data_IF_601329526821
#
_entry.id   IF_601329526821
#
_cell.length_a   1.000
_cell.length_b   1.000
_cell.length_c   1.000
_cell.angle_alpha   90.00
_cell.angle_beta   90.00
_cell.angle_gamma   90.00
#
_symmetry.space_group_name_H-M   'P 1'
#
loop_
_entity.id
_entity.type
_entity.pdbx_description
1 polymer ?
#
# COMPACT_ATOMS: atom_id res chain seq x y z
N UNK A 1 9.84 -3.13 28.21
CA UNK A 1 9.91 -2.24 26.51
C UNK A 1 11.00 -2.26 26.38
N UNK A 2 11.15 -3.67 25.13
CA UNK A 2 12.43 -3.97 24.64
C UNK A 2 12.79 -2.89 23.03
N UNK A 3 14.06 -2.61 23.07
CA UNK A 3 14.24 -2.47 21.55
C UNK A 3 14.07 -2.81 20.87
N UNK A 4 13.74 -2.72 19.41
CA UNK A 4 13.29 -3.66 18.17
C UNK A 4 14.69 -2.94 16.77
N UNK A 5 14.84 -3.86 16.09
CA UNK A 5 15.96 -4.32 15.34
C UNK A 5 14.86 -3.40 14.00
N UNK A 6 15.26 -2.93 13.44
CA UNK A 6 15.58 -2.64 11.73
C UNK A 6 14.72 -3.47 10.70
N UNK A 7 13.35 -3.31 10.62
CA UNK A 7 12.94 -4.66 9.39
C UNK A 7 13.63 -4.86 8.43
N UNK A 8 13.97 -3.53 7.44
CA UNK A 8 14.75 -3.74 6.19
C UNK A 8 16.25 -4.20 6.94
N UNK A 9 17.11 -3.43 7.58
CA UNK A 9 18.51 -4.35 7.82
C UNK A 9 18.63 -5.60 8.13
N UNK A 10 17.85 -6.63 9.00
CA UNK A 10 17.84 -7.28 9.13
C UNK A 10 17.06 -8.41 7.93
N UNK A 11 16.86 -8.09 7.05
CA UNK A 11 16.36 -8.13 5.97
C UNK A 11 17.54 -8.81 4.86
N UNK A 12 18.66 -7.38 4.99
CA UNK A 12 19.57 -7.20 4.10
C UNK A 12 19.88 -8.86 3.16
N UNK A 13 20.17 -9.44 4.04
CA UNK A 13 20.85 -10.67 3.48
C UNK A 13 20.06 -11.92 3.15
N UNK A 14 19.05 -11.77 3.15
CA UNK A 14 17.82 -12.95 2.71
C UNK A 14 17.31 -12.18 1.41
N UNK A 15 15.60 -11.18 1.77
CA UNK A 15 14.90 -10.80 1.03
C UNK A 15 15.04 -9.56 0.46
N UNK A 16 15.78 -8.40 1.12
CA UNK A 16 15.52 -7.10 0.40
C UNK A 16 17.69 -6.66 -0.10
N UNK A 17 17.41 -5.96 -0.96
CA UNK A 17 18.98 -6.00 -1.56
C UNK A 17 19.13 -4.06 -1.63
N UNK A 18 20.06 -3.89 -1.46
CA UNK A 18 20.97 -2.51 -1.17
C UNK A 18 20.21 -1.69 -2.14
N UNK A 19 20.19 -0.22 -1.43
CA UNK A 19 19.78 1.17 -2.17
C UNK A 19 20.71 1.70 -2.66
N UNK A 20 22.09 1.14 -2.20
CA UNK A 20 23.44 1.88 -3.12
C UNK A 20 24.08 0.76 -3.54
N UNK A 21 24.13 0.57 -5.05
CA UNK A 21 24.62 -0.55 -5.78
C UNK A 21 26.35 -0.22 -5.85
N UNK A 22 27.30 0.03 -5.61
CA UNK A 22 28.50 0.02 -6.27
C UNK A 22 30.21 -0.59 -5.20
N UNK A 23 31.30 -0.72 -5.21
CA UNK A 23 32.18 -0.59 -4.68
C UNK A 23 33.29 0.16 -5.22
N UNK A 24 34.24 0.31 -3.99
CA UNK A 24 34.91 1.20 -3.82
C UNK A 24 36.28 0.42 -3.02
N UNK A 25 37.43 1.14 -3.09
CA UNK A 25 38.27 0.97 -2.25
C UNK A 25 38.52 1.69 -1.33
N UNK A 26 39.06 1.08 0.18
CA UNK A 26 38.38 1.91 1.57
C UNK A 26 39.00 3.48 1.43
N UNK A 27 40.24 3.70 0.81
CA UNK A 27 40.46 5.51 0.29
C UNK A 27 39.14 5.95 -0.23
N UNK A 28 38.54 5.81 -0.99
CA UNK A 28 38.02 6.14 -1.54
C UNK A 28 35.92 6.16 -1.07
N UNK A 29 36.26 5.08 -0.59
CA UNK A 29 34.65 4.65 0.13
C UNK A 29 34.23 6.16 0.88
N UNK A 30 34.97 6.78 1.37
CA UNK A 30 34.54 7.78 2.34
C UNK A 30 33.65 9.09 1.96
N UNK A 31 34.28 9.16 1.33
CA UNK A 31 34.21 10.23 -0.17
C UNK A 31 32.87 9.93 -0.96
N UNK A 32 32.71 8.73 -1.48
CA UNK A 32 31.60 8.55 -1.75
C UNK A 32 30.35 8.13 -1.37
N UNK A 33 30.74 7.73 -0.64
CA UNK A 33 29.29 7.61 0.54
C UNK A 33 28.91 8.90 1.24
N UNK A 34 29.95 10.19 1.41
CA UNK A 34 29.23 11.29 2.06
C UNK A 34 28.78 12.37 0.29
N UNK A 35 29.21 11.58 -0.91
CA UNK A 35 28.90 12.16 -1.96
C UNK A 35 26.87 11.91 -2.07
N UNK A 36 26.97 10.16 -2.02
CA UNK A 36 25.68 9.34 -2.11
C UNK A 36 24.51 10.01 -1.18
N UNK A 37 24.97 10.35 0.18
CA UNK A 37 24.25 11.04 1.36
C UNK A 37 23.69 12.65 0.89
N UNK A 38 24.41 13.45 0.13
CA UNK A 38 24.37 14.77 -0.10
C UNK A 38 23.07 14.55 -1.47
N UNK A 39 23.55 13.91 -2.37
CA UNK A 39 22.29 13.50 -3.16
C UNK A 39 21.08 13.20 -3.12
N UNK A 40 21.44 12.60 -1.55
CA UNK A 40 19.81 11.87 -1.26
C UNK A 40 19.04 13.02 -0.36
N UNK A 41 19.80 13.66 0.57
CA UNK A 41 19.20 14.76 0.73
C UNK A 41 18.45 15.69 -0.30
N UNK A 42 19.41 15.98 -0.95
CA UNK A 42 18.94 17.36 -2.36
C UNK A 42 17.78 16.50 -2.84
N UNK A 43 17.88 15.24 -3.35
CA UNK A 43 16.83 14.55 -4.15
C UNK A 43 15.47 14.47 -3.45
N UNK A 44 15.42 14.02 -1.65
CA UNK A 44 14.48 13.89 -1.40
C UNK A 44 13.63 15.60 -0.84
N UNK A 45 15.05 16.65 -0.77
CA UNK A 45 14.04 17.98 -0.45
C UNK A 45 13.41 18.64 -2.01
N UNK A 46 14.37 17.83 -2.89
CA UNK A 46 13.59 19.02 -4.25
C UNK A 46 12.72 18.21 -4.65
N UNK A 47 12.60 16.60 -4.85
CA UNK A 47 11.44 16.28 -5.42
C UNK A 47 10.10 16.01 -4.29
N UNK A 48 10.14 16.75 -2.65
CA UNK A 48 8.41 16.56 -2.24
C UNK A 48 7.36 16.16 -2.88
N UNK A 49 7.80 17.14 -3.69
CA UNK A 49 6.00 17.05 -4.73
C UNK A 49 5.88 15.70 -5.18
N UNK A 50 6.68 15.32 -5.77
CA UNK A 50 6.62 13.81 -6.72
C UNK A 50 6.47 12.76 -5.84
N UNK A 51 6.55 12.40 -4.84
CA UNK A 51 5.96 11.76 -3.76
C UNK A 51 7.45 10.82 -3.97
N UNK A 52 8.66 11.10 -3.49
CA UNK A 52 9.35 9.58 -3.91
C UNK A 52 9.75 8.48 -3.09
N UNK A 53 9.44 7.20 -3.24
CA UNK A 53 9.86 5.97 -1.88
C UNK A 53 10.92 5.75 -1.55
N UNK A 54 11.63 5.27 -3.28
CA UNK A 54 13.42 4.84 -3.02
C UNK A 54 14.01 5.28 -3.52
N UNK A 55 15.52 5.58 -3.72
CA UNK A 55 16.42 6.15 -4.71
C UNK A 55 17.47 4.98 -4.68
N UNK A 56 17.73 4.28 -5.70
CA UNK A 56 18.86 3.74 -5.92
C UNK A 56 19.73 3.98 -6.79
N UNK A 57 21.13 4.14 -5.92
CA UNK A 57 22.00 4.57 -6.76
C UNK A 57 23.20 3.72 -6.95
N UNK A 58 23.40 3.41 -8.14
CA UNK A 58 24.49 2.42 -8.64
C UNK A 58 25.73 3.31 -9.30
N UNK A 59 27.19 2.90 -9.48
CA UNK A 59 28.29 3.53 -9.93
C UNK A 59 29.26 2.48 -10.60
N UNK A 60 28.72 2.74 -12.15
CA UNK A 60 29.33 1.95 -12.89
C UNK A 60 30.63 2.71 -13.82
N UNK A 61 31.95 2.31 -13.34
CA UNK A 61 32.86 2.88 -13.41
C UNK A 61 33.05 4.41 -13.91
N UNK A 62 33.32 5.26 -13.05
CA UNK A 62 33.73 6.75 -13.34
C UNK A 62 31.93 7.09 -13.47
N UNK A 63 30.79 6.33 -13.67
CA UNK A 63 29.95 7.12 -14.02
C UNK A 63 28.55 6.66 -12.89
N UNK A 64 28.04 7.35 -12.71
CA UNK A 64 26.73 7.55 -11.53
C UNK A 64 25.78 7.42 -12.22
N UNK A 65 24.82 5.66 -12.04
CA UNK A 65 23.08 5.67 -12.42
C UNK A 65 22.20 6.20 -11.23
N UNK A 66 21.24 6.78 -11.68
CA UNK A 66 20.25 7.37 -10.06
C UNK A 66 19.23 6.60 -10.56
N UNK A 67 18.13 5.53 -10.00
CA UNK A 67 17.28 5.16 -10.76
C UNK A 67 16.15 5.48 -9.32
N UNK A 68 15.10 6.64 -9.46
CA UNK A 68 14.57 7.18 -8.66
C UNK A 68 12.73 6.64 -8.89
N UNK A 69 12.60 5.85 -7.70
CA UNK A 69 11.00 5.12 -7.58
C UNK A 69 9.85 6.20 -7.42
N UNK A 70 9.50 6.85 -8.16
CA UNK A 70 8.34 7.57 -8.00
C UNK A 70 6.78 7.24 -7.72
N UNK A 71 5.77 7.92 -7.04
CA UNK A 71 5.21 7.55 -7.30
C UNK A 71 3.61 8.28 -8.65
N UNK A 72 4.64 9.37 -8.69
CA UNK A 72 4.42 10.64 -9.46
C UNK A 72 5.27 10.66 -10.63
N UNK A 73 5.55 9.67 -12.11
CA UNK A 73 6.79 10.41 -12.39
C UNK A 73 6.44 11.59 -13.64
N UNK A 74 5.34 11.95 -13.82
CA UNK A 74 5.26 13.06 -14.58
C UNK A 74 5.74 14.55 -13.74
N UNK A 75 5.44 14.26 -12.49
CA UNK A 75 6.19 15.80 -12.07
C UNK A 75 7.55 15.43 -11.80
N UNK A 76 8.26 14.72 -12.07
CA UNK A 76 9.53 14.75 -12.20
C UNK A 76 10.43 14.76 -13.77
N UNK A 77 9.52 13.91 -14.64
CA UNK A 77 10.07 14.50 -16.04
C UNK A 77 9.87 15.78 -16.07
N UNK A 78 8.81 16.76 -15.84
CA UNK A 78 8.33 18.25 -15.99
C UNK A 78 7.48 18.29 -17.61
N UNK A 79 7.77 19.62 -17.59
CA UNK A 79 7.13 20.14 -19.42
C UNK A 79 7.99 19.38 -20.22
N UNK A 80 7.84 18.66 -20.82
CA UNK A 80 8.46 18.19 -22.18
C UNK A 80 10.15 17.83 -21.90
N UNK A 81 10.23 17.44 -20.47
CA UNK A 81 11.80 16.88 -19.87
C UNK A 81 12.63 17.81 -19.49
N UNK A 82 12.03 19.31 -19.04
CA UNK A 82 13.14 20.46 -18.70
C UNK A 82 13.65 19.99 -17.23
N UNK A 83 12.98 19.13 -16.00
CA UNK A 83 13.13 19.10 -15.28
C UNK A 83 14.14 18.00 -15.12
N UNK A 84 13.97 17.07 -15.73
CA UNK A 84 14.95 16.24 -16.28
C UNK A 84 16.70 16.27 -16.02
N UNK A 85 16.41 17.20 -17.15
CA UNK A 85 17.65 17.86 -17.44
C UNK A 85 18.31 18.89 -16.51
N UNK A 86 17.61 19.45 -15.61
CA UNK A 86 18.36 20.48 -14.96
C UNK A 86 18.64 19.70 -13.64
N UNK A 87 17.85 18.84 -13.58
CA UNK A 87 18.29 18.01 -12.23
C UNK A 87 19.62 16.49 -12.73
N UNK A 88 19.48 16.58 -14.18
CA UNK A 88 21.10 16.08 -14.50
C UNK A 88 22.24 16.53 -14.59
N UNK A 89 22.33 18.14 -14.77
CA UNK A 89 23.09 19.11 -15.14
C UNK A 89 23.46 19.23 -13.43
N UNK A 90 22.72 19.28 -12.41
CA UNK A 90 22.34 19.74 -11.06
C UNK A 90 23.10 18.71 -10.26
N UNK A 91 22.63 17.38 -10.60
CA UNK A 91 23.83 16.12 -10.19
C UNK A 91 25.05 15.79 -10.62
N UNK A 92 25.24 16.18 -12.00
CA UNK A 92 26.43 16.24 -12.48
C UNK A 92 27.37 17.19 -11.66
N UNK A 93 27.30 18.51 -11.35
CA UNK A 93 28.09 19.40 -10.84
C UNK A 93 28.29 18.38 -9.23
N UNK A 94 27.41 18.12 -8.59
CA UNK A 94 27.49 17.80 -6.82
C UNK A 94 28.79 17.06 -6.95
N UNK A 95 28.38 15.90 -8.15
CA UNK A 95 29.15 14.36 -7.99
C UNK A 95 30.25 14.70 -8.82
N UNK A 96 30.53 15.35 -9.77
CA UNK A 96 31.65 15.60 -10.56
C UNK A 96 31.89 14.33 -11.68
N UNK A 97 30.88 13.51 -11.74
CA UNK A 97 30.92 12.22 -12.78
C UNK A 97 29.57 12.26 -14.03
N UNK A 98 30.00 12.14 -14.42
CA UNK A 98 28.39 11.58 -15.37
C UNK A 98 27.73 10.99 -14.88
N UNK A 99 25.94 11.78 -14.79
CA UNK A 99 25.00 11.07 -14.19
C UNK A 99 23.97 11.03 -15.33
N UNK A 100 23.46 9.48 -15.11
CA UNK A 100 22.57 8.91 -16.18
C UNK A 100 20.74 9.25 -14.99
N UNK A 101 19.97 10.00 -15.30
CA UNK A 101 18.66 9.57 -14.40
C UNK A 101 17.44 8.77 -15.07
N UNK A 102 17.59 7.84 -14.34
CA UNK A 102 16.34 6.90 -14.55
C UNK A 102 14.91 7.03 -13.31
N UNK A 103 14.36 7.28 -14.17
CA UNK A 103 12.86 7.16 -13.42
C UNK A 103 12.09 6.11 -13.61
N UNK A 104 11.34 5.43 -12.38
CA UNK A 104 10.59 4.07 -12.62
C UNK A 104 9.55 4.27 -11.41
N UNK A 105 8.38 3.96 -11.99
CA UNK A 105 6.97 4.46 -11.73
C UNK A 105 6.73 3.05 -10.44
N UNK A 106 6.24 3.40 -9.18
CA UNK A 106 5.54 2.48 -8.66
C UNK A 106 4.44 2.41 -9.06
N UNK A 107 3.84 1.05 -9.19
CA UNK A 107 2.75 0.73 -9.77
C UNK A 107 1.47 1.18 -8.46
N UNK A 108 1.88 0.56 -6.91
CA UNK A 108 0.95 0.60 -6.56
C UNK A 108 1.73 1.90 -5.09
N UNK A 109 1.09 2.55 -5.46
CA UNK A 109 1.54 3.90 -4.05
C UNK A 109 1.14 3.63 -2.84
N UNK A 110 -0.05 2.81 -2.53
CA UNK A 110 -0.68 2.54 -1.54
C UNK A 110 -0.04 1.46 -0.65
N UNK A 111 0.60 0.59 -1.50
CA UNK A 111 1.34 -0.40 -0.51
C UNK A 111 2.90 -0.36 -0.42
N UNK A 112 3.20 0.80 -0.96
CA UNK A 112 4.48 1.30 -0.30
C UNK A 112 4.90 1.94 1.14
N UNK A 113 5.88 1.39 1.67
CA UNK A 113 5.65 2.06 3.19
C UNK A 113 6.00 2.97 3.44
N UNK A 114 6.92 3.34 2.68
CA UNK A 114 7.60 5.20 2.74
C UNK A 114 5.85 6.39 1.95
N UNK A 115 5.43 5.83 1.28
CA UNK A 115 4.99 6.63 0.26
C UNK A 115 3.35 7.11 1.59
N UNK A 116 3.23 5.69 2.29
CA UNK A 116 1.72 6.03 3.16
C UNK A 116 2.61 6.49 4.57
N UNK A 117 3.94 6.39 4.82
CA UNK A 117 4.07 7.63 5.54
C UNK A 117 4.35 8.72 5.28
N UNK A 118 4.47 9.42 4.13
CA UNK A 118 4.87 10.60 4.05
C UNK A 118 3.23 11.05 3.79
N UNK A 119 2.12 10.43 3.28
CA UNK A 119 0.83 10.89 2.64
C UNK A 119 0.26 11.02 4.01
N UNK A 120 0.92 9.84 5.37
CA UNK A 120 0.42 10.91 7.09
C UNK A 120 0.89 11.44 7.38
N UNK A 121 1.91 12.11 7.16
CA UNK A 121 2.73 12.89 7.53
C UNK A 121 1.93 14.14 7.08
N UNK A 122 1.99 14.51 5.34
CA UNK A 122 0.99 15.71 5.14
C UNK A 122 -0.16 15.40 5.31
N UNK A 123 -1.05 15.15 5.49
CA UNK A 123 -2.58 14.83 6.50
C UNK A 123 -2.20 15.55 7.68
N UNK A 124 -1.31 15.06 8.54
CA UNK A 124 -1.23 15.72 9.84
C UNK A 124 -0.27 17.42 9.53
N UNK A 125 0.22 17.43 9.49
CA UNK A 125 0.40 18.67 9.12
C UNK A 125 -0.48 19.49 8.38
N UNK A 126 -1.46 19.34 7.43
CA UNK A 126 -2.76 19.94 7.10
C UNK A 126 -3.75 19.94 8.17
N UNK A 127 -3.39 19.57 9.55
CA UNK A 127 -4.37 19.31 11.05
C UNK A 127 -5.71 18.06 10.31
N UNK A 128 -5.20 17.37 9.81
CA UNK A 128 -6.21 16.38 9.73
C UNK A 128 -6.25 15.30 10.92
N UNK A 129 -7.08 14.89 11.95
CA UNK A 129 -7.38 14.05 12.58
C UNK A 129 -6.60 12.43 12.34
N UNK A 130 -5.64 12.62 13.53
CA UNK A 130 -4.50 11.43 13.24
C UNK A 130 -5.21 10.08 13.27
N UNK A 131 -5.98 9.77 13.91
CA UNK A 131 -6.46 8.52 13.74
C UNK A 131 -8.04 8.44 12.28
N UNK A 132 -8.20 9.53 11.91
CA UNK A 132 -8.90 9.34 10.27
C UNK A 132 -7.54 9.34 9.32
N UNK A 133 -6.81 9.97 9.33
CA UNK A 133 -6.04 9.78 8.52
C UNK A 133 -4.57 7.98 8.11
N UNK A 134 -4.35 7.51 9.66
CA UNK A 134 -4.51 6.43 9.98
C UNK A 134 -4.96 5.47 9.01
N UNK A 135 -6.63 5.02 9.61
CA UNK A 135 -7.50 4.00 9.34
C UNK A 135 -7.85 4.19 8.02
N UNK A 136 -7.98 5.40 7.53
CA UNK A 136 -7.42 5.61 5.79
C UNK A 136 -6.80 5.05 4.96
N UNK A 137 -5.63 5.27 5.55
CA UNK A 137 -4.29 4.46 5.02
C UNK A 137 -4.23 3.25 5.25
N UNK A 138 -4.97 2.36 6.22
CA UNK A 138 -4.66 0.89 6.46
C UNK A 138 -5.74 0.63 5.40
N UNK A 139 -6.96 1.24 5.56
CA UNK A 139 -7.82 0.71 4.57
C UNK A 139 -7.89 0.61 3.39
N UNK A 140 -6.84 1.47 2.41
CA UNK A 140 -6.64 1.32 1.02
C UNK A 140 -5.88 0.55 1.12
N UNK A 141 -4.57 0.46 1.91
CA UNK A 141 -3.40 -0.54 1.51
C UNK A 141 -3.91 -1.98 1.52
N UNK A 142 -5.45 -2.28 2.49
CA UNK A 142 -5.76 -3.94 2.70
C UNK A 142 -6.48 -4.31 1.37
N UNK A 143 -7.00 -3.11 0.89
CA UNK A 143 -7.99 -3.16 -0.48
C UNK A 143 -7.49 -3.34 -2.08
N UNK A 144 -5.93 -2.93 -1.15
CA UNK A 144 -5.05 -3.35 -2.64
C UNK A 144 -4.13 -4.24 -2.68
N UNK A 145 -4.70 -5.40 -1.92
CA UNK A 145 -3.61 -6.28 -1.17
C UNK A 145 -2.78 -6.49 -0.48
N UNK A 146 -2.50 -5.70 0.22
CA UNK A 146 -1.52 -5.39 1.32
C UNK A 146 -1.76 -6.62 2.25
N UNK A 147 -1.37 -8.07 2.68
CA UNK A 147 -1.48 -9.12 4.02
C UNK A 147 -1.95 -8.28 4.77
N UNK A 148 -1.24 -7.35 5.55
CA UNK A 148 -0.98 -6.67 6.65
C UNK A 148 -0.44 -5.28 6.66
N UNK A 149 -0.94 -4.60 8.01
CA UNK A 149 -0.20 -3.35 7.64
C UNK A 149 -0.23 -2.71 9.23
N UNK A 150 0.91 -2.25 9.80
CA UNK A 150 0.86 -1.78 10.98
C UNK A 150 1.42 -0.28 10.81
N UNK A 151 0.73 0.52 11.80
CA UNK A 151 0.85 2.01 11.78
C UNK A 151 0.97 2.67 13.25
N UNK A 152 2.21 3.34 13.43
CA UNK A 152 2.95 3.91 14.72
C UNK A 152 2.79 5.52 14.50
N UNK A 153 2.02 5.90 15.22
CA UNK A 153 2.76 7.37 15.17
C UNK A 153 2.63 7.91 16.46
N UNK A 154 3.59 8.54 17.36
CA UNK A 154 4.70 8.88 18.31
C UNK A 154 4.52 10.20 18.12
N UNK A 155 4.58 10.54 19.32
CA UNK A 155 4.55 12.44 19.36
C UNK A 155 3.45 13.31 20.74
N UNK A 156 2.94 14.25 20.14
CA UNK A 156 1.95 15.38 20.58
C UNK A 156 0.85 14.91 19.70
N UNK A 157 0.08 13.96 20.06
CA UNK A 157 -0.89 14.02 19.06
C UNK A 157 -2.16 14.79 19.67
N UNK A 158 -2.66 15.42 18.55
CA UNK A 158 -3.84 16.42 18.41
C UNK A 158 -3.71 17.33 19.15
N UNK A 159 -2.06 17.75 19.86
CA UNK A 159 -1.62 19.20 20.44
C UNK A 159 -1.55 19.04 21.56
N UNK A 160 -1.93 17.73 22.50
CA UNK A 160 -1.79 17.39 23.34
C UNK A 160 -0.30 17.74 24.25
N UNK A 161 -0.36 18.23 25.46
CA UNK A 161 0.64 18.53 26.00
C UNK A 161 1.64 16.87 26.40
N UNK A 162 1.78 15.66 26.86
CA UNK A 162 2.20 15.27 27.20
C UNK A 162 2.33 13.85 25.59
N UNK A 163 3.40 13.70 24.97
CA UNK A 163 3.70 12.70 24.31
C UNK A 163 3.27 11.44 23.87
N UNK A 164 2.70 11.18 23.65
CA UNK A 164 2.02 9.35 23.54
C UNK A 164 2.30 8.93 22.01
N UNK A 165 2.58 7.41 22.24
CA UNK A 165 2.34 6.58 20.94
C UNK A 165 1.16 5.50 20.72
N UNK A 166 0.72 5.99 19.59
CA UNK A 166 -0.35 5.01 19.21
C UNK A 166 -0.25 4.54 18.29
N UNK A 167 -0.83 3.11 18.07
CA UNK A 167 -0.37 2.15 16.90
C UNK A 167 -1.76 1.42 16.25
N UNK A 168 -2.09 1.23 15.41
CA UNK A 168 -2.86 0.50 14.67
C UNK A 168 -2.42 -0.74 14.23
N UNK A 169 -3.09 -2.01 13.61
CA UNK A 169 -2.74 -3.01 13.76
C UNK A 169 -3.62 -3.81 12.74
N UNK A 170 -3.88 -4.21 11.20
CA UNK A 170 -4.89 -4.74 10.47
C UNK A 170 -3.94 -6.34 9.65
N UNK A 171 -4.63 -7.39 9.78
CA UNK A 171 -4.14 -8.50 9.24
C UNK A 171 -2.71 -8.93 9.92
N UNK A 172 -1.50 -9.46 8.76
CA UNK A 172 -0.55 -10.27 9.36
C UNK A 172 0.86 -9.73 9.39
N UNK A 173 1.14 -9.54 10.49
CA UNK A 173 2.62 -8.31 10.10
C UNK A 173 3.78 -9.63 10.58
N UNK A 174 4.48 -10.12 10.46
CA UNK A 174 5.46 -11.50 11.01
C UNK A 174 7.33 -10.63 11.23
N UNK A 175 7.06 -9.86 12.15
CA UNK A 175 8.09 -9.33 12.03
C UNK A 175 9.51 -10.46 12.60
N UNK A 176 9.31 -11.56 13.10
CA UNK A 176 10.74 -12.35 12.99
C UNK A 176 10.70 -12.90 11.89
N UNK A 177 9.74 -13.50 11.22
CA UNK A 177 10.18 -14.00 10.22
C UNK A 177 10.86 -13.43 8.72
N UNK A 178 12.09 -14.05 8.56
CA UNK A 178 13.18 -13.53 7.56
C UNK A 178 12.49 -13.80 6.21
N UNK A 179 11.96 -14.59 5.93
CA UNK A 179 11.09 -15.02 4.40
C UNK A 179 9.59 -13.65 4.07
N UNK A 180 9.33 -12.97 5.27
CA UNK A 180 8.52 -12.09 5.11
C UNK A 180 8.57 -10.97 4.06
N UNK A 181 8.30 -10.44 3.47
CA UNK A 181 8.79 -9.62 2.81
C UNK A 181 7.76 -8.36 3.09
N UNK A 182 8.51 -7.53 4.13
CA UNK A 182 8.19 -6.22 4.87
C UNK A 182 9.05 -5.14 4.31
N UNK A 183 7.47 -4.13 4.41
CA UNK A 183 8.69 -2.39 3.80
C UNK A 183 8.04 -1.87 4.81
N UNK A 184 9.28 -1.25 5.19
CA UNK A 184 9.62 -0.16 6.48
C UNK A 184 9.62 1.22 5.85
N UNK A 185 8.72 2.28 6.05
CA UNK A 185 8.64 3.35 6.05
C UNK A 185 8.98 3.97 7.37
N UNK A 186 9.19 5.31 7.14
CA UNK A 186 9.26 6.57 8.00
C UNK A 186 9.13 7.72 7.70
N UNK A 187 8.36 8.42 8.42
CA UNK A 187 8.19 10.33 8.23
C UNK A 187 7.82 10.68 9.31
N UNK A 188 8.70 12.29 8.80
CA UNK A 188 8.32 13.10 10.42
C UNK A 188 7.41 13.89 9.76
N UNK A 189 6.34 14.53 10.94
CA UNK A 189 5.52 15.64 10.56
C UNK A 189 5.71 16.79 11.33
N UNK A 190 5.75 18.20 10.77
CA UNK A 190 6.36 19.34 11.33
C UNK A 190 5.01 20.16 11.42
N UNK A 191 4.67 19.62 12.77
CA UNK A 191 3.18 20.59 13.01
C UNK A 191 3.48 21.17 14.48
N UNK A 192 3.17 22.63 13.98
CA UNK A 192 2.60 23.57 15.17
C UNK A 192 3.22 23.28 16.48
N UNK A 193 2.59 22.21 16.99
CA UNK A 193 3.12 21.39 18.21
C UNK A 193 4.37 20.74 18.81
N UNK A 194 4.91 20.72 18.12
CA UNK A 194 6.41 20.03 17.44
C UNK A 194 6.19 18.95 16.33
N UNK A 195 7.26 17.90 16.60
CA UNK A 195 7.18 16.71 15.86
C UNK A 195 6.50 15.36 15.95
N UNK A 196 6.14 15.06 14.78
CA UNK A 196 5.01 13.70 14.82
C UNK A 196 6.00 12.78 14.23
N UNK A 197 6.51 11.58 14.89
CA UNK A 197 7.01 10.50 14.37
C UNK A 197 5.64 9.58 14.00
N UNK A 198 6.12 9.15 12.48
CA UNK A 198 5.04 8.20 11.74
C UNK A 198 5.92 7.04 11.37
N UNK A 199 5.73 5.94 11.75
CA UNK A 199 6.54 4.92 11.61
C UNK A 199 5.61 3.53 10.36
N UNK A 200 5.56 2.71 9.62
CA UNK A 200 4.71 2.31 8.89
C UNK A 200 5.41 0.83 8.50
N UNK A 201 4.89 -0.07 9.08
CA UNK A 201 5.25 -1.87 8.45
C UNK A 201 3.90 -2.38 7.77
N UNK A 202 4.44 -2.65 6.32
CA UNK A 202 3.69 -3.15 5.51
C UNK A 202 4.35 -4.70 4.69
N UNK A 203 2.82 -5.59 4.75
CA UNK A 203 3.82 -7.08 4.84
C UNK A 203 2.77 -7.38 3.26
N UNK A 204 3.64 -7.84 2.08
CA UNK A 204 3.43 -7.67 1.02
C UNK A 204 3.14 -9.55 0.75
N UNK A 205 3.56 -10.00 1.72
CA UNK A 205 3.57 -12.04 1.43
C UNK A 205 5.26 -12.44 1.79
N UNK A 206 5.43 -13.37 1.78
CA UNK A 206 6.62 -14.05 2.40
C UNK A 206 6.80 -14.89 0.34
N UNK A 207 8.49 -13.63 0.76
CA UNK A 207 9.44 -14.31 -0.64
C UNK A 207 10.14 -15.40 -1.10
N UNK A 208 10.04 -16.31 -1.78
CA UNK A 208 10.20 -17.41 -1.98
C UNK A 208 11.59 -17.55 -2.65
N UNK A 209 12.46 -18.57 -2.00
CA UNK A 209 14.25 -18.28 -2.16
C UNK A 209 14.61 -17.77 -3.07
N UNK A 210 13.87 -18.09 -4.39
CA UNK A 210 14.54 -18.15 -5.57
C UNK A 210 14.32 -16.62 -6.18
N UNK A 211 14.54 -15.51 -5.18
CA UNK A 211 14.36 -14.01 -5.03
C UNK A 211 13.07 -13.41 -6.44
N UNK A 212 12.14 -13.81 -6.96
CA UNK A 212 11.08 -13.56 -7.45
C UNK A 212 10.50 -12.69 -6.49
N UNK A 213 9.69 -11.50 -6.92
CA UNK A 213 9.24 -10.97 -5.88
C UNK A 213 7.81 -11.82 -5.91
N UNK A 214 7.06 -11.49 -4.99
CA UNK A 214 5.38 -12.41 -4.52
C UNK A 214 4.52 -11.35 -5.31
N UNK A 215 4.05 -12.20 -6.13
CA UNK A 215 2.98 -11.89 -7.24
C UNK A 215 1.74 -11.82 -6.04
N UNK A 216 1.59 -10.40 -6.11
CA UNK A 216 0.16 -10.66 -5.39
C UNK A 216 -0.64 -10.96 -6.43
N UNK A 217 -1.52 -11.74 -5.63
CA UNK A 217 -2.65 -12.63 -6.71
C UNK A 217 -3.95 -11.82 -6.63
N UNK A 218 -3.89 -11.05 -8.08
CA UNK A 218 -4.88 -10.70 -8.77
C UNK A 218 -6.03 -11.58 -9.15
N UNK A 219 -6.98 -11.63 -8.52
CA UNK A 219 -7.97 -12.75 -9.34
C UNK A 219 -8.48 -12.05 -10.52
N UNK A 220 -8.00 -12.81 -11.36
CA UNK A 220 -8.23 -12.74 -13.12
C UNK A 220 -7.47 -12.94 -14.19
N UNK A 221 -7.04 -14.23 -13.72
CA UNK A 221 -6.93 -15.19 -14.72
C UNK A 221 -7.84 -16.34 -15.05
N UNK A 222 -8.97 -16.02 -15.79
CA UNK A 222 -10.05 -16.78 -15.55
C UNK A 222 -9.96 -18.19 -16.84
N UNK A 223 -10.06 -18.97 -16.47
CA UNK A 223 -10.25 -20.52 -16.68
C UNK A 223 -9.59 -20.81 -18.55
N UNK A 224 -8.43 -21.26 -18.91
CA UNK A 224 -8.40 -21.48 -20.23
C UNK A 224 -9.27 -22.41 -20.55
N UNK A 225 -10.27 -22.28 -20.65
CA UNK A 225 -10.79 -23.17 -21.21
C UNK A 225 -10.52 -24.74 -22.10
N UNK A 226 -10.18 -25.71 -21.70
CA UNK A 226 -9.25 -27.13 -21.88
C UNK A 226 -10.48 -27.27 -23.04
N UNK A 227 -10.16 -27.22 -24.39
CA UNK A 227 -10.59 -27.98 -25.37
C UNK A 227 -11.28 -29.43 -25.08
N UNK A 228 -12.41 -29.52 -24.95
CA UNK A 228 -13.01 -31.50 -24.87
C UNK A 228 -12.45 -32.21 -25.82
N UNK A 229 -11.45 -32.72 -25.31
CA UNK A 229 -11.26 -34.41 -25.95
C UNK A 229 -12.01 -35.00 -26.64
N UNK A 230 -11.91 -35.19 -28.31
CA UNK A 230 -12.38 -36.18 -29.24
C UNK A 230 -13.55 -36.90 -28.24
N UNK A 231 -14.75 -36.66 -28.94
CA UNK A 231 -15.79 -37.91 -29.25
C UNK A 231 -15.49 -38.67 -30.56
N UNK A 232 -15.61 -40.38 -29.99
CA UNK A 232 -15.24 -40.96 -30.89
C UNK A 232 -16.33 -41.23 -31.52
N UNK A 233 -15.87 -42.04 -33.15
CA UNK A 233 -16.97 -41.92 -34.38
C UNK A 233 -17.08 -43.30 -34.38
N UNK A 234 -18.07 -44.34 -34.10
CA UNK A 234 -18.19 -45.55 -33.92
C UNK A 234 -19.66 -46.23 -33.34
N UNK A 235 -20.79 -45.79 -34.25
CA UNK A 235 -22.04 -46.67 -34.07
C UNK A 235 -21.97 -47.84 -35.11
N UNK A 236 -22.53 -48.88 -35.59
CA UNK A 236 -23.33 -49.39 -35.43
C UNK A 236 -24.61 -50.37 -35.08
N UNK A 237 -26.08 -50.23 -34.81
CA UNK A 237 -27.18 -51.08 -34.95
C UNK A 237 -27.54 -51.43 -33.62
N UNK A 238 -29.01 -51.57 -33.65
CA UNK A 238 -29.93 -52.20 -33.31
C UNK A 238 -31.29 -51.14 -32.88
N UNK A 239 -32.30 -51.89 -33.76
CA UNK A 239 -33.78 -52.06 -33.91
C UNK A 239 -34.83 -51.69 -32.44
N UNK A 240 -35.66 -50.90 -32.58
CA UNK A 240 -36.98 -51.55 -32.08
C UNK A 240 -37.93 -50.15 -31.38
N UNK A 241 -39.29 -50.35 -32.00
CA UNK A 241 -39.77 -49.28 -31.83
C UNK A 241 -41.41 -49.65 -31.23
N UNK A 242 -42.17 -48.96 -31.05
CA UNK A 242 -42.94 -48.35 -29.97
C UNK A 242 -44.02 -48.75 -28.84
N UNK A 243 -44.97 -48.13 -27.88
CA UNK A 243 -45.93 -47.98 -27.75
C UNK A 243 -46.32 -47.93 -26.14
N UNK A 244 -47.03 -46.46 -26.21
CA UNK A 244 -48.41 -46.49 -25.16
C UNK A 244 -48.11 -46.66 -23.55
N UNK A 245 -48.55 -46.05 -22.55
CA UNK A 245 -49.49 -45.85 -21.91
C UNK A 245 -49.71 -43.91 -21.06
N UNK A 246 -51.09 -43.85 -21.69
CA UNK A 246 -51.57 -42.69 -20.89
C UNK A 246 -51.84 -42.89 -19.79
N UNK A 247 -52.59 -41.57 -19.29
CA UNK A 247 -53.34 -40.30 -18.38
C UNK A 247 -52.57 -40.48 -16.89
N UNK A 248 -52.72 -38.94 -16.44
CA UNK A 248 -53.61 -37.77 -16.84
C UNK A 248 -53.94 -36.75 -15.61
N UNK A 249 -54.12 -35.84 -16.02
CA UNK A 249 -54.23 -34.67 -14.71
C UNK A 249 -56.08 -34.43 -14.70
N UNK A 250 -56.08 -33.41 -13.77
CA UNK A 250 -55.92 -32.41 -12.83
C UNK A 250 -57.11 -32.66 -11.88
N UNK A 251 -57.16 -31.98 -10.52
CA UNK A 251 -58.04 -30.83 -9.54
C UNK A 251 -57.13 -30.52 -8.66
N UNK A 252 -57.09 -29.25 -8.01
CA UNK A 252 -57.85 -28.19 -8.50
C UNK A 252 -58.69 -28.16 -6.50
N UNK A 253 -58.25 -27.11 -5.73
CA UNK A 253 -58.87 -26.34 -5.03
C UNK A 253 -58.31 -25.44 -3.91
N UNK A 254 -58.79 -24.19 -4.05
CA UNK A 254 -58.48 -22.62 -3.28
C UNK A 254 -60.17 -22.29 -3.80
N UNK A 255 -60.85 -21.64 -2.91
CA UNK A 255 -60.26 -20.42 -2.40
C UNK A 255 -60.93 -19.52 -0.90
N UNK A 256 -60.29 -18.71 0.06
CA UNK A 256 -61.10 -17.78 0.23
C UNK A 256 -61.45 -17.59 2.06
N UNK A 257 -60.70 -16.54 2.52
CA UNK A 257 -61.25 -16.08 3.57
C UNK A 257 -60.67 -14.92 4.34
N UNK A 258 -61.09 -13.48 3.99
CA UNK A 258 -60.25 -12.68 4.78
C UNK A 258 -60.79 -12.05 5.79
N UNK A 259 -60.51 -10.52 6.30
CA UNK A 259 -59.33 -10.23 6.64
C UNK A 259 -59.71 -9.57 8.43
N UNK A 260 -58.86 -9.20 9.54
CA UNK A 260 -59.08 -8.80 10.92
C UNK A 260 -58.31 -7.71 11.07
N UNK A 261 -58.87 -6.41 11.91
CA UNK A 261 -58.62 -5.42 11.63
C UNK A 261 -57.62 -5.42 13.32
N UNK A 262 -56.94 -4.41 13.66
CA UNK A 262 -56.24 -4.12 15.28
C UNK A 262 -55.40 -3.36 15.19
N UNK A 263 -55.56 -1.49 14.93
CA UNK A 263 -54.89 -0.56 15.38
C UNK A 263 -54.35 -0.18 16.90
N UNK A 264 -53.57 0.53 16.87
CA UNK A 264 -53.39 1.09 18.37
C UNK A 264 -52.19 1.99 18.21
N UNK A 265 -52.45 3.19 17.96
CA UNK A 265 -51.31 4.47 17.92
C UNK A 265 -51.41 4.83 19.27
N UNK A 266 -50.36 5.24 20.83
CA UNK A 266 -50.48 5.59 21.97
C UNK A 266 -49.19 7.03 21.34
N UNK A 267 -49.91 8.22 22.03
CA UNK A 267 -49.37 9.38 21.82
C UNK A 267 -48.89 9.81 23.19
N UNK A 268 -48.02 10.99 23.15
CA UNK A 268 -47.25 12.19 23.79
C UNK A 268 -48.44 12.48 25.21
N UNK A 269 -47.87 12.16 26.12
CA UNK A 269 -47.86 12.74 27.11
C UNK A 269 -46.36 13.83 27.77
N UNK A 270 -46.52 15.37 28.03
CA UNK A 270 -45.67 15.90 28.52
C UNK A 270 -46.78 16.70 29.60
N UNK A 271 -46.13 17.32 30.95
CA UNK A 271 -47.06 18.11 31.56
C UNK A 271 -45.45 19.14 31.78
N UNK A 272 -45.67 20.31 31.43
CA UNK A 272 -45.85 21.71 32.53
C UNK A 272 -45.62 21.49 34.01
N UNK A 273 -45.01 22.76 34.66
CA UNK A 273 -44.49 24.17 34.28
C UNK A 273 -44.33 24.67 35.19
N UNK A 274 -44.04 26.06 35.60
CA UNK A 274 -44.21 26.95 36.97
C UNK A 274 -42.55 26.88 37.95
N UNK A 275 -42.34 27.97 38.14
CA UNK A 275 -40.90 28.08 39.24
C UNK A 275 -40.49 30.12 38.95
N UNK A 276 -41.20 30.87 39.59
CA UNK A 276 -40.38 31.98 39.23
C UNK A 276 -40.23 32.26 40.57
N UNK A 277 -39.12 33.37 40.90
CA UNK A 277 -37.91 33.57 41.81
C UNK A 277 -36.53 33.17 42.00
N UNK A 278 -35.40 34.27 41.99
CA UNK A 278 -34.97 35.95 42.80
C UNK A 278 -34.54 36.15 41.81
#
# INVERSE_FOLDING_TARGET
>A
MGQKIHPTGFRLAVTRAWSSRWYANNRNFAGMLAEDLDVREYLKAKLKSAAVSRILIERPAKNARITIFSARPGVVIGKKGEDIENLKAELTKRLGVPVAVNIEEVRKPEVDAQLIADSITQQLEKRIMFRRAMKRAMQNAMRLGALGIKIMSAGRLNGIEIARTEWYREGRVPLHTLKADIDYGFSEAKTTYGVIGVKVWVYRGDRLANGEAPVLKGEGQEEERRPRRNARPGAPGGRGRPGSNDRGAPRGDKPAGAPGAGAQRVRKAAPAAEGKGE
#
